data_IF_747064508965
#
_entry.id   IF_747064508965
#
_cell.length_a   1.000
_cell.length_b   1.000
_cell.length_c   1.000
_cell.angle_alpha   90.00
_cell.angle_beta   90.00
_cell.angle_gamma   90.00
#
_symmetry.space_group_name_H-M   'P 1'
#
loop_
_entity.id
_entity.type
_entity.pdbx_description
1 polymer ?
#
# COMPACT_ATOMS: atom_id res chain seq x y z
N UNK A 1 -18.10 5.18 -1.20
CA UNK A 1 -17.05 4.51 -1.97
C UNK A 1 -16.38 5.08 -3.07
N UNK A 2 -14.78 5.05 -3.42
CA UNK A 2 -14.77 4.73 -5.00
C UNK A 2 -14.01 3.97 -5.33
N UNK A 3 -14.53 3.12 -6.32
CA UNK A 3 -14.35 2.57 -7.50
C UNK A 3 -13.34 3.64 -8.09
N UNK A 4 -11.88 3.23 -8.38
CA UNK A 4 -10.65 3.73 -9.11
C UNK A 4 -10.95 3.24 -10.42
N UNK A 5 -10.97 4.36 -10.82
CA UNK A 5 -10.83 4.43 -12.84
C UNK A 5 -9.80 4.24 -12.93
N UNK A 6 -9.19 2.76 -13.46
CA UNK A 6 -8.40 2.34 -13.83
C UNK A 6 -8.33 1.47 -15.38
N UNK A 7 -6.88 1.83 -15.73
CA UNK A 7 -6.56 0.92 -16.97
C UNK A 7 -5.54 -0.62 -16.36
N UNK A 8 -5.57 -1.33 -17.16
CA UNK A 8 -4.89 -2.81 -17.27
C UNK A 8 -3.69 -2.29 -18.55
N UNK A 9 -2.20 -2.60 -17.81
CA UNK A 9 -1.72 -2.09 -18.78
C UNK A 9 -0.47 -3.44 -18.34
N UNK A 10 0.18 -3.14 -20.12
CA UNK A 10 1.14 -4.32 -20.65
C UNK A 10 2.53 -2.96 -20.62
N UNK A 11 3.69 -3.72 -20.61
CA UNK A 11 4.89 -2.86 -20.73
C UNK A 11 5.94 -3.37 -20.66
N UNK A 12 6.83 -3.86 -21.32
CA UNK A 12 8.73 -4.12 -20.94
C UNK A 12 9.51 -2.81 -19.92
N UNK A 13 9.35 -3.43 -18.40
CA UNK A 13 10.22 -2.78 -17.70
C UNK A 13 11.25 -1.98 -18.08
N UNK A 14 11.87 -0.36 -18.10
CA UNK A 14 13.25 -0.47 -18.38
C UNK A 14 14.28 -0.75 -17.57
N UNK A 15 13.89 -1.16 -16.36
CA UNK A 15 14.68 -0.84 -15.43
C UNK A 15 15.06 -2.38 -15.36
N UNK A 16 14.09 -3.77 -15.33
CA UNK A 16 14.47 -5.39 -15.42
C UNK A 16 14.02 -5.77 -16.40
N UNK A 17 13.56 -5.09 -17.00
CA UNK A 17 13.48 -5.96 -18.65
C UNK A 17 12.14 -6.81 -18.57
N UNK A 18 11.67 -7.37 -17.77
CA UNK A 18 10.38 -8.28 -17.64
C UNK A 18 9.11 -7.56 -18.03
N UNK A 19 8.62 -8.48 -18.67
CA UNK A 19 6.64 -8.06 -19.02
C UNK A 19 6.20 -7.58 -17.87
N UNK A 20 6.00 -6.64 -17.55
CA UNK A 20 5.16 -6.20 -16.66
C UNK A 20 3.68 -6.07 -17.33
N UNK A 21 2.61 -6.54 -16.28
CA UNK A 21 1.27 -6.09 -16.32
C UNK A 21 0.76 -5.69 -15.06
N UNK A 22 -0.02 -4.81 -15.07
CA UNK A 22 -0.18 -3.90 -13.74
C UNK A 22 -1.18 -3.33 -14.25
N UNK A 23 -1.99 -2.61 -13.44
CA UNK A 23 -3.00 -1.47 -13.29
C UNK A 23 -2.02 -0.25 -13.25
N UNK A 24 -2.64 0.93 -14.29
CA UNK A 24 -2.51 2.39 -13.69
C UNK A 24 -3.98 2.93 -13.66
N UNK A 25 -3.71 4.04 -12.58
CA UNK A 25 -5.28 4.95 -11.78
C UNK A 25 -4.88 5.96 -13.50
N UNK A 26 -5.95 6.36 -13.95
CA UNK A 26 -6.58 6.92 -14.66
C UNK A 26 -7.82 8.21 -14.65
N UNK A 27 -7.85 9.33 -14.37
CA UNK A 27 -8.24 10.38 -14.46
C UNK A 27 -9.35 10.10 -14.56
N UNK A 28 -10.59 10.50 -14.62
CA UNK A 28 -11.80 10.42 -14.87
C UNK A 28 -12.41 11.24 -15.61
N UNK A 29 -13.18 10.84 -16.74
CA UNK A 29 -13.59 12.14 -17.69
C UNK A 29 -14.53 12.58 -17.11
N UNK A 30 -14.70 14.20 -17.56
CA UNK A 30 -16.01 14.76 -16.78
C UNK A 30 -17.52 14.39 -17.68
N UNK A 31 -17.80 13.14 -17.01
CA UNK A 31 -19.11 13.01 -18.06
C UNK A 31 -20.49 14.03 -17.71
N UNK A 32 -20.02 15.28 -17.16
CA UNK A 32 -21.13 15.70 -17.08
C UNK A 32 -21.31 16.98 -17.28
N UNK A 33 -20.02 17.38 -18.45
CA UNK A 33 -19.94 18.63 -19.25
C UNK A 33 -19.48 18.03 -20.44
N UNK A 34 -19.96 16.69 -21.03
CA UNK A 34 -20.00 15.60 -22.20
C UNK A 34 -20.69 16.11 -23.15
N UNK A 35 -20.95 17.59 -23.74
CA UNK A 35 -21.96 17.58 -25.03
C UNK A 35 -21.13 16.99 -26.54
N UNK A 36 -19.99 17.12 -26.74
CA UNK A 36 -19.41 16.05 -27.73
C UNK A 36 -18.39 14.81 -27.37
N UNK A 37 -17.82 13.78 -27.90
CA UNK A 37 -17.26 12.92 -27.62
C UNK A 37 -15.44 13.67 -27.33
N UNK A 38 -15.01 14.61 -27.47
CA UNK A 38 -13.40 15.25 -27.26
C UNK A 38 -13.94 15.90 -25.87
N UNK A 39 -14.90 15.97 -25.28
CA UNK A 39 -14.91 16.64 -23.91
C UNK A 39 -15.21 15.30 -23.04
N UNK A 40 -15.09 13.96 -23.37
CA UNK A 40 -14.79 12.60 -22.27
C UNK A 40 -13.44 12.78 -22.33
N UNK A 41 -12.07 13.60 -22.82
CA UNK A 41 -10.73 13.59 -22.70
C UNK A 41 -10.78 13.68 -21.08
N UNK A 42 -9.35 13.43 -20.59
CA UNK A 42 -9.10 13.23 -19.36
C UNK A 42 -7.41 12.54 -19.52
N UNK A 43 -7.13 13.66 -18.44
CA UNK A 43 -5.33 13.32 -18.78
C UNK A 43 -4.42 13.71 -17.02
N UNK A 44 -3.44 13.13 -17.11
CA UNK A 44 -2.69 13.34 -16.04
C UNK A 44 -1.48 12.54 -15.54
N UNK A 45 -0.72 13.04 -14.43
CA UNK A 45 0.21 12.65 -13.86
C UNK A 45 -0.65 10.94 -13.10
N UNK A 46 0.09 10.11 -13.27
CA UNK A 46 -0.02 8.82 -12.52
C UNK A 46 1.36 8.12 -12.16
N UNK A 47 1.16 7.14 -11.61
CA UNK A 47 2.35 6.18 -11.20
C UNK A 47 2.16 4.62 -11.42
N UNK A 48 3.46 4.61 -12.05
CA UNK A 48 3.11 2.74 -12.68
C UNK A 48 4.27 2.32 -11.75
N UNK A 49 3.93 0.89 -11.36
CA UNK A 49 4.78 0.28 -10.59
C UNK A 49 5.13 -1.15 -11.33
N UNK A 50 6.65 -1.97 -11.54
CA UNK A 50 6.73 -3.07 -11.79
C UNK A 50 6.56 -4.40 -10.96
N UNK A 51 5.29 -5.24 -11.45
CA UNK A 51 5.22 -6.17 -10.38
C UNK A 51 6.35 -6.67 -10.09
N UNK A 52 7.62 -6.89 -11.09
CA UNK A 52 8.89 -7.85 -11.36
C UNK A 52 9.79 -7.12 -10.60
N UNK A 53 9.94 -5.77 -10.41
CA UNK A 53 11.06 -4.82 -9.89
C UNK A 53 10.80 -3.78 -8.76
N UNK A 54 9.23 -3.65 -8.64
CA UNK A 54 9.00 -2.83 -7.82
C UNK A 54 9.49 -1.36 -8.10
N UNK A 55 10.00 -0.84 -9.05
CA UNK A 55 10.49 0.32 -9.91
C UNK A 55 8.86 1.06 -9.66
N UNK A 56 8.94 1.92 -9.19
CA UNK A 56 7.74 3.22 -9.17
C UNK A 56 8.62 4.04 -10.65
N UNK A 57 7.37 3.85 -11.79
CA UNK A 57 7.50 5.05 -12.74
C UNK A 57 6.73 6.12 -12.55
N UNK A 58 6.85 7.30 -12.55
CA UNK A 58 6.23 8.28 -12.95
C UNK A 58 5.89 8.22 -14.50
N UNK A 59 4.18 8.56 -14.53
CA UNK A 59 3.69 7.97 -15.77
C UNK A 59 2.62 9.22 -16.51
N UNK A 60 2.51 9.65 -17.41
CA UNK A 60 1.62 10.55 -18.02
C UNK A 60 -0.01 9.89 -18.68
N UNK A 61 -0.68 9.61 -18.17
CA UNK A 61 -1.93 9.30 -18.68
C UNK A 61 -3.31 10.04 -19.93
N UNK A 62 -3.63 9.61 -21.15
CA UNK A 62 -4.46 10.27 -21.31
C UNK A 62 -5.39 9.07 -21.81
N UNK A 63 -6.58 9.52 -21.14
CA UNK A 63 -8.05 8.95 -21.65
C UNK A 63 -9.19 9.57 -22.81
N UNK A 64 -9.71 8.93 -23.71
CA UNK A 64 -10.56 8.85 -23.68
C UNK A 64 -11.77 8.22 -24.19
N UNK A 65 -12.94 8.54 -24.90
CA UNK A 65 -13.82 7.77 -24.81
C UNK A 65 -14.34 5.99 -25.30
N UNK A 66 -12.80 5.53 -25.92
CA UNK A 66 -12.64 4.34 -25.88
C UNK A 66 -11.05 3.82 -25.73
N UNK A 67 -10.38 4.45 -25.63
CA UNK A 67 -8.95 4.16 -25.59
C UNK A 67 -8.18 4.78 -24.53
N UNK A 68 -7.32 4.07 -23.99
CA UNK A 68 -6.37 4.76 -23.14
C UNK A 68 -4.85 5.11 -23.40
N UNK A 69 -4.23 5.70 -23.28
CA UNK A 69 -2.51 6.12 -23.35
C UNK A 69 -2.19 6.12 -22.76
N UNK A 70 -1.34 5.73 -22.11
CA UNK A 70 0.06 5.41 -20.81
C UNK A 70 1.43 5.93 -21.15
N UNK A 71 2.05 6.79 -20.88
CA UNK A 71 3.80 6.89 -21.50
C UNK A 71 4.44 7.14 -20.03
N UNK A 72 5.69 6.39 -20.07
CA UNK A 72 6.41 6.70 -18.88
C UNK A 72 7.52 7.98 -19.15
N UNK A 73 7.27 8.87 -18.05
CA UNK A 73 7.97 10.46 -18.12
C UNK A 73 9.49 10.22 -18.29
N UNK A 74 9.89 9.23 -17.70
CA UNK A 74 11.44 8.93 -17.44
C UNK A 74 11.87 8.14 -18.69
N UNK A 75 10.83 7.31 -19.78
CA UNK A 75 11.38 6.44 -20.86
C UNK A 75 9.89 6.89 -21.54
N UNK A 76 9.79 7.44 -22.12
CA UNK A 76 8.91 7.44 -23.28
C UNK A 76 8.96 7.07 -24.86
N UNK A 77 9.99 6.15 -24.84
CA UNK A 77 10.04 5.63 -25.86
C UNK A 77 9.92 3.73 -25.67
N UNK A 78 9.33 3.48 -24.59
CA UNK A 78 8.67 2.47 -24.02
C UNK A 78 7.12 2.34 -24.07
N UNK A 79 6.89 1.03 -25.19
CA UNK A 79 5.60 0.76 -25.79
C UNK A 79 4.76 0.16 -24.41
N UNK A 80 4.21 1.32 -23.89
CA UNK A 80 2.54 0.71 -23.16
C UNK A 80 1.54 0.48 -23.21
N UNK A 81 1.26 -1.00 -23.81
CA UNK A 81 -0.24 -1.33 -24.32
C UNK A 81 -0.87 -1.13 -23.49
N UNK A 82 -2.16 -0.28 -23.08
CA UNK A 82 -3.39 -0.11 -22.21
C UNK A 82 -4.60 -0.54 -22.82
N UNK A 83 -5.38 -1.13 -21.85
CA UNK A 83 -6.80 -1.11 -22.23
C UNK A 83 -7.74 -0.24 -21.92
N UNK A 84 -8.75 -0.32 -22.40
CA UNK A 84 -9.84 0.68 -22.23
C UNK A 84 -9.78 1.08 -20.39
N UNK A 85 -9.97 2.03 -20.09
CA UNK A 85 -9.51 1.86 -18.82
C UNK A 85 -11.87 1.65 -18.18
N UNK A 86 -11.50 1.22 -16.98
CA UNK A 86 -12.54 0.96 -16.39
C UNK A 86 -13.08 0.95 -14.65
N UNK A 87 -13.88 0.76 -14.11
CA UNK A 87 -14.11 1.13 -12.56
C UNK A 87 -13.82 -0.35 -12.00
N UNK A 88 -12.37 -0.09 -11.35
CA UNK A 88 -12.09 -0.85 -10.09
C UNK A 88 -13.49 -1.84 -9.05
N UNK A 89 -13.88 -3.43 -8.87
CA UNK A 89 -14.82 -3.14 -8.23
C UNK A 89 -14.67 -2.67 -7.07
N UNK A 90 -16.04 -2.40 -6.72
CA UNK A 90 -16.30 -1.56 -5.54
C UNK A 90 -15.80 -2.90 -4.02
N UNK A 91 -14.91 -2.77 -3.60
CA UNK A 91 -14.34 -3.13 -2.43
C UNK A 91 -15.17 -3.08 -1.30
N UNK A 92 -16.40 -3.57 -0.76
CA UNK A 92 -17.12 -2.61 0.29
C UNK A 92 -16.44 -3.17 1.68
N UNK A 93 -15.40 -1.81 1.98
CA UNK A 93 -15.20 -1.56 3.50
C UNK A 93 -16.02 -1.40 4.52
N UNK A 94 -17.30 -1.09 3.97
CA UNK A 94 -18.12 -0.75 5.00
C UNK A 94 -18.46 -1.76 5.91
N UNK A 95 -18.28 -2.82 5.71
CA UNK A 95 -18.59 -4.10 6.70
C UNK A 95 -17.02 -4.63 7.63
N UNK A 96 -16.24 -3.73 7.42
CA UNK A 96 -14.55 -4.45 7.86
C UNK A 96 -14.82 -3.46 9.70
N UNK A 97 -14.71 -4.51 10.81
CA UNK A 97 -15.02 -4.04 11.89
C UNK A 97 -13.74 -4.09 12.65
N UNK A 98 -13.20 -2.38 12.54
CA UNK A 98 -12.63 -1.59 13.23
C UNK A 98 -11.69 -2.42 14.59
N UNK A 99 -10.63 -3.26 15.09
CA UNK A 99 -10.41 -3.87 16.05
C UNK A 99 -10.06 -3.07 16.98
N UNK A 100 -10.78 -3.34 18.25
CA UNK A 100 -10.59 -2.47 19.48
C UNK A 100 -9.30 -1.95 19.99
N UNK A 101 -8.55 -3.18 19.49
CA UNK A 101 -6.99 -3.12 20.24
C UNK A 101 -5.91 -4.05 19.69
N UNK A 102 -5.39 -2.81 18.35
CA UNK A 102 -4.96 -3.57 17.09
C UNK A 102 -3.78 -4.71 17.49
N UNK A 103 -2.91 -3.61 18.66
CA UNK A 103 -1.81 -3.86 19.54
C UNK A 103 -1.50 -5.58 20.57
N UNK A 104 -2.76 -5.83 20.36
CA UNK A 104 -3.44 -7.04 21.36
C UNK A 104 -3.27 -8.26 19.98
N UNK A 105 -3.65 -8.07 18.71
CA UNK A 105 -4.27 -9.01 17.52
C UNK A 105 -2.44 -9.08 16.99
N UNK A 106 -1.74 -8.03 16.98
CA UNK A 106 -0.35 -8.02 16.26
C UNK A 106 0.56 -9.19 18.10
N UNK A 107 0.50 -8.33 18.85
CA UNK A 107 1.24 -9.60 20.28
C UNK A 107 0.49 -10.97 20.21
N UNK A 108 -0.82 -11.55 20.06
CA UNK A 108 -0.99 -12.67 20.04
C UNK A 108 -0.49 -13.55 18.44
N UNK A 109 -0.50 -12.50 17.30
CA UNK A 109 0.38 -13.20 16.45
C UNK A 109 1.44 -13.15 16.11
N UNK A 110 2.11 -12.51 16.66
CA UNK A 110 3.86 -12.70 17.22
C UNK A 110 3.90 -13.71 17.84
N UNK A 111 3.27 -13.76 19.09
CA UNK A 111 3.86 -15.16 20.32
C UNK A 111 3.65 -16.65 19.23
N UNK A 112 2.12 -16.71 18.48
CA UNK A 112 1.16 -17.68 17.98
C UNK A 112 2.95 -17.99 16.48
N UNK A 113 3.24 -16.81 15.59
CA UNK A 113 4.39 -17.25 14.94
C UNK A 113 5.64 -17.58 15.17
N UNK A 114 5.97 -16.84 16.70
CA UNK A 114 7.43 -17.32 17.08
C UNK A 114 7.02 -18.50 17.35
N UNK A 115 6.65 -19.09 18.20
CA UNK A 115 6.01 -20.57 18.87
C UNK A 115 6.09 -21.44 17.77
N UNK A 116 5.53 -21.24 16.57
CA UNK A 116 5.80 -21.95 15.52
C UNK A 116 7.11 -22.12 14.66
N UNK A 117 7.46 -21.07 14.66
CA UNK A 117 8.79 -20.79 14.32
C UNK A 117 10.18 -22.02 15.08
N UNK A 118 9.83 -21.80 16.05
CA UNK A 118 10.29 -22.21 17.75
C UNK A 118 10.74 -23.89 17.20
N UNK A 119 9.05 -24.61 17.34
CA UNK A 119 8.76 -25.82 17.79
C UNK A 119 9.19 -26.43 15.90
N UNK A 120 9.35 -25.38 14.69
CA UNK A 120 9.01 -26.06 13.50
C UNK A 120 10.48 -25.88 12.47
N UNK A 121 10.83 -24.81 12.98
CA UNK A 121 11.71 -23.94 12.27
C UNK A 121 12.93 -24.99 12.05
N UNK A 122 13.88 -24.34 10.90
CA UNK A 122 15.07 -24.77 10.76
C UNK A 122 15.87 -24.30 10.19
N UNK A 123 17.51 -24.13 10.64
CA UNK A 123 18.56 -23.16 10.70
C UNK A 123 18.86 -23.51 8.77
N UNK A 124 18.19 -24.08 8.48
CA UNK A 124 18.08 -23.96 7.25
C UNK A 124 17.38 -22.80 6.32
N UNK A 125 18.22 -21.83 5.70
CA UNK A 125 16.89 -20.41 5.57
C UNK A 125 16.50 -20.75 4.18
N UNK A 126 16.47 -21.67 3.74
CA UNK A 126 16.05 -22.27 2.64
C UNK A 126 14.23 -22.85 2.76
N UNK A 127 14.00 -23.12 4.00
CA UNK A 127 13.02 -24.24 4.40
C UNK A 127 12.23 -23.25 3.96
N UNK A 128 10.54 -24.20 4.07
CA UNK A 128 9.45 -23.85 3.35
C UNK A 128 9.00 -22.98 4.89
N UNK A 129 8.45 -23.44 5.90
CA UNK A 129 8.47 -23.11 7.50
C UNK A 129 8.85 -21.75 7.40
N UNK A 130 10.25 -21.81 7.92
CA UNK A 130 10.83 -20.19 7.95
C UNK A 130 10.20 -18.87 6.88
N UNK A 131 10.12 -19.32 6.05
CA UNK A 131 9.60 -17.99 5.12
C UNK A 131 8.00 -17.49 5.00
N UNK A 132 7.25 -18.87 5.52
CA UNK A 132 5.95 -18.88 5.68
C UNK A 132 4.96 -17.75 7.32
N UNK A 133 6.44 -18.47 8.45
CA UNK A 133 6.56 -17.44 9.80
C UNK A 133 7.09 -15.87 9.25
N UNK A 134 8.10 -16.10 8.40
CA UNK A 134 8.60 -14.45 8.12
C UNK A 134 7.37 -13.76 7.39
N UNK A 135 6.60 -14.65 6.37
CA UNK A 135 5.92 -13.80 5.75
C UNK A 135 4.76 -13.36 6.65
N UNK A 136 4.29 -14.34 7.43
CA UNK A 136 3.23 -13.65 9.05
C UNK A 136 3.51 -12.45 9.47
N UNK A 137 4.58 -12.18 9.93
CA UNK A 137 5.72 -11.22 10.95
C UNK A 137 4.72 -9.90 10.05
N UNK A 138 5.33 -10.20 8.59
CA UNK A 138 5.31 -8.79 7.56
C UNK A 138 3.40 -8.32 7.91
N UNK A 139 3.02 -9.68 7.74
CA UNK A 139 1.37 -9.10 7.25
C UNK A 139 0.97 -8.86 9.00
N UNK A 140 1.22 -9.46 10.22
CA UNK A 140 0.68 -8.87 11.28
C UNK A 140 1.16 -7.49 11.38
N UNK A 141 2.33 -6.81 10.94
CA UNK A 141 3.05 -5.48 10.58
C UNK A 141 2.31 -4.75 10.34
N UNK A 142 1.97 -5.22 8.52
CA UNK A 142 1.15 -4.31 8.09
C UNK A 142 -0.53 -4.12 8.22
N UNK A 143 -0.92 -4.98 9.05
CA UNK A 143 -2.33 -5.03 9.78
C UNK A 143 -2.23 -3.91 10.58
N UNK A 144 -1.19 -4.15 11.69
CA UNK A 144 -0.99 -3.58 12.75
C UNK A 144 -0.85 -1.59 12.42
N UNK A 145 -0.24 -1.47 11.40
CA UNK A 145 -0.32 -0.14 10.99
C UNK A 145 -1.23 0.38 10.25
N UNK A 146 -2.08 -0.37 9.81
CA UNK A 146 -3.61 -0.14 8.86
C UNK A 146 -4.76 -0.09 9.93
N UNK A 147 -5.01 -0.81 10.29
CA UNK A 147 -6.12 -0.84 11.68
C UNK A 147 -5.69 0.45 12.68
N UNK A 148 -4.14 0.84 13.09
CA UNK A 148 -3.73 2.13 13.92
C UNK A 148 -4.23 3.13 13.19
N UNK A 149 -3.48 3.31 12.30
CA UNK A 149 -4.09 4.42 11.48
C UNK A 149 -5.37 4.87 11.10
N UNK A 150 -5.94 4.10 11.26
CA UNK A 150 -7.59 3.64 10.17
C UNK A 150 -8.45 4.53 11.96
N UNK A 151 -8.06 3.65 12.82
CA UNK A 151 -9.11 3.49 14.30
C UNK A 151 -8.18 5.26 14.90
N UNK A 152 -7.19 5.36 14.85
CA UNK A 152 -6.71 6.85 15.67
C UNK A 152 -7.07 7.89 14.20
N UNK A 153 -6.91 7.63 13.16
CA UNK A 153 -7.43 9.29 12.42
C UNK A 153 -9.02 9.03 12.48
N UNK A 154 -9.94 7.96 12.32
CA UNK A 154 -11.25 8.19 12.67
C UNK A 154 -11.53 8.54 13.94
N UNK A 155 -10.60 8.13 14.59
CA UNK A 155 -11.17 8.23 15.99
C UNK A 155 -11.15 10.22 16.85
N UNK A 156 -10.31 10.54 16.38
CA UNK A 156 -9.76 12.09 16.50
C UNK A 156 -10.14 13.35 15.37
N UNK A 157 -11.35 14.10 15.53
CA UNK A 157 -11.27 14.94 14.53
C UNK A 157 -10.01 15.93 14.12
N UNK A 158 -9.15 16.23 15.03
CA UNK A 158 -7.51 16.74 15.12
C UNK A 158 -6.87 16.19 14.27
N UNK A 159 -6.70 14.74 14.01
CA UNK A 159 -5.95 13.44 13.45
C UNK A 159 -6.64 13.59 11.94
N UNK A 160 -7.98 13.68 11.84
CA UNK A 160 -8.81 13.68 11.02
C UNK A 160 -8.56 15.25 10.09
N UNK A 161 -8.57 16.20 10.42
CA UNK A 161 -8.39 17.94 9.96
C UNK A 161 -6.99 17.28 9.28
N UNK A 162 -5.76 17.00 10.49
CA UNK A 162 -4.13 16.93 9.50
C UNK A 162 -4.18 16.23 7.81
N UNK A 163 -4.79 14.95 8.30
CA UNK A 163 -4.63 14.17 7.39
C UNK A 163 -5.27 14.77 6.04
N UNK A 164 -6.74 14.90 6.21
CA UNK A 164 -7.06 15.96 5.34
C UNK A 164 -6.49 17.12 4.48
N UNK A 165 -5.36 17.69 5.41
CA UNK A 165 -4.92 19.05 5.53
C UNK A 165 -3.66 18.73 4.63
N UNK A 166 -2.83 17.44 4.86
CA UNK A 166 -1.81 17.20 4.89
C UNK A 166 -1.61 16.43 3.55
N UNK A 167 -2.32 15.38 2.72
CA UNK A 167 -2.59 14.29 1.89
C UNK A 167 -2.94 14.94 1.17
N UNK A 168 -1.95 14.63 -0.03
CA UNK A 168 -2.44 15.73 -1.64
C UNK A 168 -3.59 14.67 -2.25
N UNK A 169 -3.61 13.64 -2.32
CA UNK A 169 -4.76 12.78 -2.40
C UNK A 169 -5.79 13.19 -2.07
N UNK A 170 -5.73 13.57 -1.07
CA UNK A 170 -7.73 13.73 0.00
C UNK A 170 -7.73 15.00 -0.55
N UNK A 171 -6.47 16.24 -0.51
CA UNK A 171 -7.09 17.36 -0.45
C UNK A 171 -7.49 17.53 -1.82
N UNK A 172 -7.22 16.90 -2.98
CA UNK A 172 -7.77 16.86 -4.37
C UNK A 172 -9.10 16.13 -5.07
N UNK A 173 -10.19 15.69 -3.54
CA UNK A 173 -11.37 15.62 -3.18
C UNK A 173 -12.24 16.62 -3.74
N UNK A 174 -13.56 16.73 -4.22
CA UNK A 174 -14.27 17.57 -4.29
C UNK A 174 -16.05 16.85 -3.72
N UNK A 175 -16.93 17.89 -3.24
CA UNK A 175 -17.83 17.05 -3.14
C UNK A 175 -18.99 18.48 -3.05
N UNK A 176 -20.34 18.47 -3.41
CA UNK A 176 -21.30 19.08 -3.28
C UNK A 176 -21.96 19.18 -1.98
N UNK A 177 -23.06 20.33 -1.74
CA UNK A 177 -23.49 20.91 -0.44
C UNK A 177 -24.61 19.50 -0.76
N UNK A 178 -24.90 19.04 -1.69
CA UNK A 178 -25.53 17.89 -1.99
C UNK A 178 -25.56 16.74 -1.26
N UNK A 179 -24.46 16.01 -1.47
CA UNK A 179 -23.81 15.21 -1.58
C UNK A 179 -23.10 14.97 0.34
N UNK A 180 -23.27 16.17 0.40
CA UNK A 180 -22.39 16.29 2.18
C UNK A 180 -23.69 16.02 2.80
N UNK A 181 -25.08 16.82 2.23
CA UNK A 181 -26.37 16.80 2.94
C UNK A 181 -27.21 15.44 3.37
N UNK A 182 -26.69 14.42 2.28
CA UNK A 182 -27.13 13.17 2.21
C UNK A 182 -26.61 12.31 3.15
N UNK A 183 -25.11 12.84 3.18
CA UNK A 183 -24.59 11.54 4.00
C UNK A 183 -23.41 12.89 4.84
N UNK A 184 -24.13 12.93 6.23
CA UNK A 184 -23.34 13.88 7.13
C UNK A 184 -21.92 12.33 7.62
N UNK A 185 -22.01 11.24 7.13
CA UNK A 185 -20.58 10.52 7.34
C UNK A 185 -19.39 10.58 6.48
N UNK A 186 -20.04 11.52 5.36
CA UNK A 186 -18.67 11.44 3.60
C UNK A 186 -17.33 11.13 4.03
N UNK A 187 -17.25 12.88 5.06
CA UNK A 187 -15.88 12.72 5.20
C UNK A 187 -15.03 11.88 5.58
N UNK A 188 -15.83 10.95 6.88
CA UNK A 188 -15.01 9.99 7.30
C UNK A 188 -15.35 8.73 6.46
N UNK A 189 -16.33 8.29 5.89
CA UNK A 189 -16.59 7.36 4.99
C UNK A 189 -15.24 7.16 3.99
N UNK A 190 -15.16 8.59 3.39
CA UNK A 190 -13.56 8.55 1.81
C UNK A 190 -12.07 8.54 2.78
N UNK A 191 -12.42 8.76 4.17
CA UNK A 191 -10.77 9.21 4.24
C UNK A 191 -10.40 7.26 4.54
N UNK A 192 -11.92 6.67 5.58
CA UNK A 192 -11.86 5.50 5.90
C UNK A 192 -11.20 4.57 4.75
N UNK A 193 -12.23 4.67 3.62
CA UNK A 193 -12.05 3.83 2.47
C UNK A 193 -10.47 4.22 1.71
N UNK A 194 -10.19 5.45 1.87
CA UNK A 194 -8.80 5.93 1.36
C UNK A 194 -7.55 5.01 2.00
N UNK A 195 -7.86 5.42 3.42
CA UNK A 195 -6.87 4.28 4.64
C UNK A 195 -6.98 2.87 4.20
N UNK A 196 -8.11 2.43 4.10
CA UNK A 196 -7.94 0.70 3.78
C UNK A 196 -7.49 0.54 2.61
N UNK A 197 -7.32 1.46 1.66
CA UNK A 197 -6.88 1.18 0.10
C UNK A 197 -5.30 0.91 0.23
N UNK A 198 -4.63 1.66 1.09
CA UNK A 198 -3.06 1.94 1.31
C UNK A 198 -3.05 0.06 0.92
N UNK A 199 -1.28 0.03 0.11
CA UNK A 199 -0.89 -0.97 0.44
C UNK A 199 0.56 -0.85 1.92
N UNK A 200 0.06 -1.24 2.92
CA UNK A 200 0.69 -1.08 4.44
C UNK A 200 2.34 -1.73 4.05
N UNK A 201 2.69 -2.50 3.62
CA UNK A 201 3.86 -2.68 3.17
C UNK A 201 4.83 -1.55 2.15
N UNK A 202 4.06 -0.72 1.29
CA UNK A 202 4.85 1.08 0.74
C UNK A 202 5.32 2.00 2.40
N UNK A 203 6.34 1.51 2.72
CA UNK A 203 6.61 2.15 4.55
C UNK A 203 6.79 3.53 4.09
N UNK A 204 7.13 4.10 3.11
CA UNK A 204 7.09 5.40 2.51
C UNK A 204 5.96 6.29 2.77
N UNK A 205 4.99 5.55 1.86
CA UNK A 205 3.96 6.09 1.63
C UNK A 205 3.70 6.55 3.27
N UNK A 206 3.36 4.65 4.55
CA UNK A 206 2.87 4.72 5.12
C UNK A 206 3.31 5.90 6.48
N UNK A 207 5.00 5.96 6.23
CA UNK A 207 5.81 6.99 6.88
C UNK A 207 5.00 8.48 6.67
N UNK A 208 4.92 8.70 5.62
CA UNK A 208 4.09 9.71 5.54
C UNK A 208 3.28 9.73 5.90
N UNK A 209 2.39 9.33 5.51
CA UNK A 209 0.72 8.93 6.16
C UNK A 209 0.77 9.47 8.08
N UNK A 210 1.35 8.70 8.54
CA UNK A 210 2.00 8.63 9.57
C UNK A 210 2.12 10.08 11.11
N UNK A 211 3.55 10.43 10.06
CA UNK A 211 3.95 12.07 10.31
C UNK A 211 2.85 12.69 10.00
N UNK A 212 1.86 12.80 9.17
CA UNK A 212 0.89 14.24 8.58
C UNK A 212 -0.36 13.75 9.88
N UNK A 213 -1.05 12.42 9.84
CA UNK A 213 -2.10 12.27 10.97
C UNK A 213 -1.85 12.01 12.52
N UNK A 214 -0.71 11.29 12.31
CA UNK A 214 0.20 11.06 14.03
C UNK A 214 1.05 11.54 14.69
N UNK A 215 1.75 12.29 13.91
CA UNK A 215 3.28 12.85 14.65
C UNK A 215 4.31 12.01 14.62
N UNK A 216 3.99 10.95 14.00
CA UNK A 216 4.94 9.90 14.05
C UNK A 216 6.14 9.81 13.07
N UNK A 217 7.22 9.56 13.39
CA UNK A 217 8.20 9.08 12.45
C UNK A 217 8.94 7.39 11.99
N UNK A 218 8.02 6.87 11.54
CA UNK A 218 8.31 5.29 11.56
C UNK A 218 10.03 4.72 11.47
N UNK A 219 10.31 5.67 9.85
CA UNK A 219 11.50 5.60 9.68
C UNK A 219 13.13 6.19 9.91
N UNK A 220 12.79 7.28 10.85
CA UNK A 220 13.60 8.15 11.38
C UNK A 220 14.76 7.40 11.54
N UNK A 221 15.60 6.25 12.10
CA UNK A 221 16.78 5.49 12.46
C UNK A 221 17.23 4.89 10.94
N UNK A 222 18.41 5.56 10.25
CA UNK A 222 18.88 5.46 9.20
C UNK A 222 19.32 3.36 9.02
N UNK A 223 19.79 2.85 9.90
CA UNK A 223 19.97 1.49 10.14
C UNK A 223 18.88 0.57 9.78
N UNK A 224 17.83 1.38 10.97
CA UNK A 224 16.74 0.12 11.29
C UNK A 224 16.01 0.38 9.81
N UNK A 225 15.58 1.45 9.26
CA UNK A 225 14.83 1.74 8.18
C UNK A 225 15.66 0.66 6.92
N UNK A 226 16.95 0.73 6.63
CA UNK A 226 17.59 0.12 5.74
C UNK A 226 17.00 -1.37 5.83
N UNK A 227 17.08 -1.90 7.56
CA UNK A 227 16.66 -3.07 7.66
C UNK A 227 15.11 -3.85 7.04
N UNK A 228 14.27 -2.58 7.76
CA UNK A 228 13.00 -2.52 6.81
C UNK A 228 12.90 -2.52 5.72
N UNK A 229 13.18 -1.92 4.80
CA UNK A 229 12.97 -2.16 3.00
C UNK A 229 13.83 -3.33 2.69
N UNK A 230 14.32 -3.94 3.42
CA UNK A 230 15.20 -5.48 2.78
C UNK A 230 14.00 -6.12 2.89
N UNK A 231 13.71 -6.00 4.39
CA UNK A 231 12.24 -6.91 5.23
C UNK A 231 10.93 -6.91 3.56
N UNK A 232 10.73 -5.80 3.40
CA UNK A 232 9.52 -5.56 2.69
C UNK A 232 10.03 -6.26 1.29
N UNK A 233 11.16 -5.86 0.65
CA UNK A 233 11.78 -6.95 -0.46
C UNK A 233 11.72 -8.07 -0.42
N UNK A 234 12.28 -8.47 0.63
CA UNK A 234 11.73 -9.94 1.21
C UNK A 234 10.62 -10.59 0.78
N UNK A 235 9.76 -10.11 1.30
CA UNK A 235 7.91 -10.41 1.89
C UNK A 235 7.92 -10.86 0.13
N UNK A 236 8.01 -9.45 -0.93
CA UNK A 236 7.83 -9.75 -2.28
C UNK A 236 8.44 -10.48 -2.60
N UNK A 237 9.65 -11.17 -2.63
CA UNK A 237 10.31 -12.53 -3.15
C UNK A 237 9.34 -13.65 -2.71
N UNK A 238 9.09 -13.93 -1.26
CA UNK A 238 8.45 -14.60 -0.45
C UNK A 238 7.02 -15.49 -0.93
N UNK A 239 6.25 -13.66 -1.24
CA UNK A 239 4.41 -13.53 -1.88
C UNK A 239 4.46 -13.90 -3.25
N UNK A 240 5.32 -13.35 -3.96
CA UNK A 240 5.06 -13.50 -5.37
C UNK A 240 5.98 -14.12 -6.26
N UNK A 241 7.21 -14.40 -5.93
CA UNK A 241 8.00 -15.53 -6.40
C UNK A 241 8.25 -16.60 -5.82
N UNK A 242 7.57 -17.10 -4.92
CA UNK A 242 7.69 -18.01 -4.55
C UNK A 242 8.92 -18.33 -3.51
N UNK A 243 9.35 -17.25 -3.12
CA UNK A 243 10.77 -17.24 -2.04
C UNK A 243 11.79 -17.47 -3.35
N UNK A 244 11.86 -16.81 -4.19
CA UNK A 244 13.21 -16.51 -5.26
C UNK A 244 13.30 -15.50 -5.53
N UNK A 245 14.94 -14.84 -6.18
CA UNK A 245 14.46 -13.18 -6.31
C UNK A 245 14.09 -13.12 -7.53
N UNK A 246 14.47 -12.14 -8.35
CA UNK A 246 14.39 -11.32 -9.62
C UNK A 246 15.10 -12.33 -10.62
N UNK A 247 16.26 -13.07 -10.19
CA UNK A 247 17.09 -13.94 -11.18
C UNK A 247 16.04 -15.05 -10.99
N UNK A 248 15.71 -15.73 -10.98
CA UNK A 248 14.97 -16.71 -10.48
C UNK A 248 15.94 -17.61 -8.98
N UNK A 249 16.37 -17.10 -8.44
CA UNK A 249 17.27 -17.81 -7.67
C UNK A 249 16.63 -17.97 -6.26
N UNK A 250 16.99 -19.23 -5.70
CA UNK A 250 16.39 -19.48 -4.00
C UNK A 250 16.94 -18.68 -2.87
N UNK A 251 16.11 -18.02 -2.44
CA UNK A 251 16.47 -17.08 -1.19
C UNK A 251 16.69 -18.31 0.17
N UNK A 252 17.68 -17.95 0.60
CA UNK A 252 17.92 -18.82 1.78
C UNK A 252 18.25 -18.06 2.71
N UNK A 253 17.98 -16.67 2.54
CA UNK A 253 18.52 -15.95 4.04
C UNK A 253 17.04 -16.11 5.29
N UNK A 254 16.56 -17.27 5.00
CA UNK A 254 15.53 -17.53 6.05
C UNK A 254 15.88 -17.93 7.13
N UNK A 255 17.03 -17.85 7.47
CA UNK A 255 17.50 -18.50 9.03
C UNK A 255 16.16 -18.67 10.78
N UNK A 256 16.19 -19.19 11.37
CA UNK A 256 15.92 -18.86 12.51
C UNK A 256 16.22 -17.66 12.96
N UNK A 257 17.49 -17.45 13.44
CA UNK A 257 17.84 -16.05 13.65
C UNK A 257 17.61 -15.20 12.82
N UNK A 258 17.37 -15.25 11.41
CA UNK A 258 16.78 -14.39 10.46
C UNK A 258 15.95 -13.77 10.45
N UNK A 259 14.84 -14.64 10.88
CA UNK A 259 13.17 -14.59 10.90
C UNK A 259 12.74 -13.75 12.40
N UNK A 260 13.72 -14.07 13.42
CA UNK A 260 13.33 -13.83 14.80
C UNK A 260 13.98 -12.29 14.96
N UNK A 261 15.82 -12.01 14.44
CA UNK A 261 15.63 -10.76 14.62
C UNK A 261 15.10 -9.76 13.84
N UNK A 262 14.30 -10.36 12.20
CA UNK A 262 13.42 -9.32 11.60
C UNK A 262 11.78 -9.21 12.64
N UNK A 263 11.34 -10.61 13.24
CA UNK A 263 10.42 -9.96 13.97
C UNK A 263 10.50 -8.72 15.08
N UNK A 264 11.54 -9.34 15.77
CA UNK A 264 12.46 -8.32 16.84
C UNK A 264 12.54 -6.68 16.23
N UNK A 265 12.29 -6.60 15.29
CA UNK A 265 12.66 -5.16 14.55
C UNK A 265 11.00 -4.42 14.47
N UNK A 266 10.18 -5.72 13.85
CA UNK A 266 9.12 -5.15 13.89
C UNK A 266 8.11 -4.49 15.40
N UNK A 267 8.71 -5.69 16.05
CA UNK A 267 8.38 -5.41 17.69
C UNK A 267 8.59 -4.23 17.84
N UNK A 268 10.41 -3.89 17.55
CA UNK A 268 10.38 -2.24 18.16
C UNK A 268 9.91 -1.56 17.56
N UNK A 269 9.56 -1.47 16.32
CA UNK A 269 8.74 -0.41 15.29
C UNK A 269 7.28 0.12 16.03
N UNK A 270 6.94 -1.12 16.25
CA UNK A 270 5.51 -1.31 17.24
C UNK A 270 4.96 -0.81 18.63
N UNK A 271 6.38 -1.19 19.26
CA UNK A 271 6.24 -0.56 20.55
C UNK A 271 6.57 1.01 20.58
N UNK A 272 7.22 1.19 19.83
CA UNK A 272 7.56 2.78 19.56
C UNK A 272 6.44 3.20 19.02
N UNK A 273 5.40 2.97 18.04
CA UNK A 273 4.28 3.48 17.74
C UNK A 273 3.21 3.73 18.70
N UNK A 274 3.10 2.47 19.31
CA UNK A 274 1.83 2.30 21.17
C UNK A 274 3.01 3.46 22.04
N UNK A 275 3.90 3.49 22.01
CA UNK A 275 4.43 4.30 23.29
C UNK A 275 4.21 6.01 22.81
N UNK A 276 4.07 6.55 21.59
CA UNK A 276 3.93 7.86 20.84
C UNK A 276 2.25 7.83 21.04
N UNK A 277 1.63 6.71 20.84
CA UNK A 277 -0.03 6.79 21.03
C UNK A 277 -0.79 7.27 22.19
N UNK A 278 0.06 6.41 23.11
CA UNK A 278 -0.29 6.32 24.54
C UNK A 278 -0.54 7.81 25.07
N UNK A 279 -1.72 8.26 25.60
CA UNK A 279 -1.71 9.32 26.23
C UNK A 279 -1.03 9.08 28.29
N UNK A 280 -0.20 10.40 28.25
CA UNK A 280 0.73 10.12 29.79
C UNK A 280 -0.31 10.21 30.58
#
# INVERSE_FOLDING_TARGET
MTQRFETQIQFTCPDCHALAVTSAEVPEPDWSAAESMSDLNSEGETEVECPHCETVFEAYVVNSAGSCEVRLNAHPETAVSADVAFYSPEEDWSDYALPENPLSIWAESFEQAQAYLDAHGSDDGGALINRMVFSQHVAALEAFLGDTLLKEVLGDEKRLGRLLAGDKELAKERFTLAEIQENPGLIRDRVGAYLADIRYHNLAKVDTLYRIALEVELLKEQTQREKLFVAIQHRHDCVHRNGRDKNNEKLTVFTKAYVTETAELFRALIERVDLALSPF
#
